data_IF_565422033342
#
_entry.id   IF_565422033342
#
_cell.length_a   1.000
_cell.length_b   1.000
_cell.length_c   1.000
_cell.angle_alpha   90.00
_cell.angle_beta   90.00
_cell.angle_gamma   90.00
#
_symmetry.space_group_name_H-M   'P 1'
#
loop_
_entity.id
_entity.type
_entity.pdbx_description
1 polymer ?
#
# COMPACT_ATOMS: atom_id res chain seq x y z
N UNK A 1 -13.14 -3.32 -25.63
CA UNK A 1 -11.73 -3.00 -24.95
C UNK A 1 -11.58 -1.56 -24.89
N UNK A 2 -11.76 -0.87 -25.73
CA UNK A 2 -11.39 0.55 -25.68
C UNK A 2 -12.51 1.51 -24.84
N UNK A 3 -13.75 1.46 -25.42
CA UNK A 3 -14.78 1.85 -24.25
C UNK A 3 -14.93 1.65 -22.70
N UNK A 4 -14.87 0.48 -22.81
CA UNK A 4 -14.25 0.15 -21.02
C UNK A 4 -13.07 0.49 -20.37
N UNK A 5 -12.14 0.58 -21.01
CA UNK A 5 -10.76 0.81 -20.74
C UNK A 5 -11.24 3.02 -20.35
N UNK A 6 -12.12 3.26 -21.42
CA UNK A 6 -11.88 5.05 -21.20
C UNK A 6 -13.15 5.46 -20.27
N UNK A 7 -14.37 4.86 -19.68
CA UNK A 7 -14.95 4.68 -18.97
C UNK A 7 -14.27 4.54 -17.65
N UNK A 8 -13.50 3.70 -17.25
CA UNK A 8 -12.69 3.15 -16.27
C UNK A 8 -11.04 4.34 -15.73
N UNK A 9 -11.31 4.55 -16.82
CA UNK A 9 -10.18 5.79 -17.06
C UNK A 9 -10.49 7.04 -16.69
N UNK A 10 -11.72 7.53 -16.98
CA UNK A 10 -12.34 8.53 -16.83
C UNK A 10 -13.37 8.60 -15.68
N UNK A 11 -13.83 7.50 -14.60
CA UNK A 11 -14.16 7.19 -13.54
C UNK A 11 -13.07 7.69 -12.08
N UNK A 12 -11.94 7.00 -12.43
CA UNK A 12 -10.49 7.24 -11.82
C UNK A 12 -10.23 8.19 -11.71
N UNK A 13 -10.44 9.47 -12.94
CA UNK A 13 -9.76 10.51 -12.78
C UNK A 13 -11.02 11.49 -11.88
N UNK A 14 -12.40 11.10 -12.50
CA UNK A 14 -13.10 12.02 -11.21
C UNK A 14 -13.36 11.76 -10.04
N UNK A 15 -12.78 10.12 -9.37
CA UNK A 15 -12.60 10.00 -8.33
C UNK A 15 -11.35 10.63 -7.63
N UNK A 16 -10.61 10.31 -8.60
CA UNK A 16 -9.37 11.45 -7.51
C UNK A 16 -9.33 13.31 -7.60
N UNK A 17 -10.22 13.11 -8.70
CA UNK A 17 -10.23 15.04 -8.60
C UNK A 17 -11.68 15.62 -7.38
N UNK A 18 -12.27 14.39 -7.20
CA UNK A 18 -13.37 14.48 -5.87
C UNK A 18 -12.53 14.44 -4.75
N UNK A 19 -11.38 13.41 -4.34
CA UNK A 19 -10.90 13.50 -3.57
C UNK A 19 -10.06 14.58 -2.86
N UNK A 20 -9.37 14.68 -4.15
CA UNK A 20 -8.29 16.13 -3.99
C UNK A 20 -8.92 16.99 -3.52
N UNK A 21 -10.35 17.61 -3.86
CA UNK A 21 -11.02 18.62 -3.67
C UNK A 21 -11.20 18.54 -2.25
N UNK A 22 -12.06 17.52 -1.98
CA UNK A 22 -12.46 17.20 -0.46
C UNK A 22 -11.05 17.57 0.77
N UNK A 23 -10.15 16.70 0.23
CA UNK A 23 -8.59 16.66 1.15
C UNK A 23 -8.58 18.21 1.09
N UNK A 24 -8.29 18.89 0.05
CA UNK A 24 -8.21 20.41 0.00
C UNK A 24 -9.11 20.88 1.16
N UNK A 25 -10.37 21.06 0.52
CA UNK A 25 -11.69 21.78 1.80
C UNK A 25 -11.21 21.51 3.39
N UNK A 26 -11.38 20.04 4.01
CA UNK A 26 -10.53 19.77 5.06
C UNK A 26 -9.12 20.00 5.25
N UNK A 27 -8.22 20.17 4.48
CA UNK A 27 -6.67 20.96 5.08
C UNK A 27 -7.19 22.45 5.57
N UNK A 28 -8.51 23.22 5.07
CA UNK A 28 -8.69 24.38 4.80
C UNK A 28 -9.39 24.62 6.10
N UNK A 29 -10.07 23.61 6.94
CA UNK A 29 -10.84 23.72 8.02
C UNK A 29 -10.07 22.96 9.13
N UNK A 30 -9.64 22.15 9.07
CA UNK A 30 -8.37 22.18 10.26
C UNK A 30 -7.64 22.90 10.75
N UNK A 31 -8.21 22.70 12.32
CA UNK A 31 -7.94 23.83 13.39
C UNK A 31 -6.28 23.68 13.96
N UNK A 32 -5.63 24.80 13.54
CA UNK A 32 -4.16 25.07 13.87
C UNK A 32 -3.52 25.86 13.10
N UNK A 33 -2.81 26.22 13.23
CA UNK A 33 -1.66 27.31 12.56
C UNK A 33 -0.84 26.83 11.42
N UNK A 34 -0.16 26.77 10.14
CA UNK A 34 0.45 26.20 9.28
C UNK A 34 1.76 26.95 9.60
N UNK A 35 1.56 28.02 10.23
CA UNK A 35 2.93 28.62 10.78
C UNK A 35 3.66 28.30 12.08
N UNK A 36 4.43 28.03 12.68
CA UNK A 36 5.36 27.84 14.13
C UNK A 36 4.96 28.92 14.63
N UNK A 37 3.89 29.55 15.58
CA UNK A 37 3.16 31.10 15.95
C UNK A 37 4.11 31.28 17.03
N UNK A 38 4.90 30.45 17.81
CA UNK A 38 6.07 31.03 18.77
C UNK A 38 7.24 31.52 18.15
N UNK A 39 7.04 31.74 16.87
CA UNK A 39 8.59 33.08 16.45
C UNK A 39 7.89 34.13 15.84
N UNK A 40 6.50 34.21 15.42
CA UNK A 40 6.53 34.88 14.52
C UNK A 40 4.86 35.98 15.05
N UNK A 41 5.29 37.22 14.52
CA UNK A 41 3.76 38.13 15.23
C UNK A 41 2.68 38.02 14.36
N UNK A 42 1.86 38.67 15.00
CA UNK A 42 0.55 38.33 14.44
C UNK A 42 0.45 39.40 13.01
N UNK A 43 1.42 40.14 12.37
CA UNK A 43 1.46 40.96 11.09
C UNK A 43 2.31 39.88 10.34
N UNK A 44 3.34 39.19 10.81
CA UNK A 44 3.64 38.38 10.35
C UNK A 44 3.38 37.20 9.58
N UNK A 45 2.25 36.58 10.10
CA UNK A 45 1.27 35.48 10.02
C UNK A 45 0.93 36.28 8.81
N UNK A 46 -0.40 36.87 9.15
CA UNK A 46 -0.75 38.29 8.24
C UNK A 46 -0.33 38.28 6.27
N UNK A 47 0.72 38.86 6.76
CA UNK A 47 1.54 39.15 5.26
C UNK A 47 1.64 37.26 4.49
N UNK A 48 1.91 36.56 5.31
CA UNK A 48 2.76 35.17 5.06
C UNK A 48 1.12 34.23 4.51
N UNK A 49 0.14 34.79 4.94
CA UNK A 49 -1.59 34.00 4.81
C UNK A 49 -1.66 35.29 3.47
N UNK A 50 -1.48 36.31 3.49
CA UNK A 50 -1.64 37.24 1.79
C UNK A 50 -0.89 36.75 0.68
N UNK A 51 0.88 36.29 1.12
CA UNK A 51 1.60 35.83 0.26
C UNK A 51 1.41 34.71 -0.39
N UNK A 52 0.65 33.73 0.58
CA UNK A 52 0.50 32.15 -0.03
C UNK A 52 -1.16 32.39 -0.33
N UNK A 53 -1.96 33.33 -0.92
CA UNK A 53 -3.14 33.72 -1.55
C UNK A 53 -4.64 32.58 -0.66
N UNK A 54 -4.00 32.73 0.81
CA UNK A 54 -4.96 31.77 2.19
C UNK A 54 -6.11 33.04 2.24
N UNK A 55 -6.08 34.01 1.89
CA UNK A 55 -7.19 35.29 1.88
C UNK A 55 -8.05 35.09 0.75
N UNK A 56 -7.84 34.35 -0.23
CA UNK A 56 -8.96 34.14 -1.53
C UNK A 56 -9.58 33.61 -1.14
N UNK A 57 -11.27 33.40 -1.97
CA UNK A 57 -11.84 32.15 -1.99
C UNK A 57 -11.42 31.01 -2.28
N UNK A 58 -12.23 30.14 -1.20
CA UNK A 58 -11.68 28.81 -1.56
C UNK A 58 -11.49 27.89 -3.28
N UNK A 59 -12.39 28.32 -3.74
CA UNK A 59 -12.69 27.86 -4.59
C UNK A 59 -10.99 28.19 -6.02
N UNK A 60 -10.74 29.21 -5.61
CA UNK A 60 -10.19 30.17 -6.38
C UNK A 60 -8.43 29.66 -5.65
N UNK A 61 -8.58 29.26 -4.56
CA UNK A 61 -7.33 28.65 -4.05
C UNK A 61 -7.17 27.21 -4.94
N UNK A 62 -8.01 26.55 -4.88
CA UNK A 62 -8.22 25.52 -5.15
C UNK A 62 -7.65 25.29 -6.60
N UNK A 63 -8.34 25.80 -7.52
CA UNK A 63 -8.09 26.54 -8.91
C UNK A 63 -6.36 26.59 -9.26
N UNK A 64 -5.87 27.44 -8.40
CA UNK A 64 -4.14 28.18 -8.27
C UNK A 64 -3.49 26.59 -7.67
N UNK A 65 -4.11 26.12 -7.01
CA UNK A 65 -3.30 24.70 -6.24
C UNK A 65 -3.05 23.40 -7.31
N UNK A 66 -4.02 23.79 -8.47
CA UNK A 66 -4.61 22.41 -9.19
C UNK A 66 -3.61 23.24 -10.22
N UNK A 67 -3.65 24.41 -10.46
CA UNK A 67 -2.63 24.56 -11.88
C UNK A 67 -1.18 24.36 -11.55
N UNK A 68 -0.95 24.61 -10.25
CA UNK A 68 0.78 23.95 -10.12
C UNK A 68 0.73 22.87 -9.97
N UNK A 69 0.08 22.13 -9.59
CA UNK A 69 -0.08 20.66 -9.20
C UNK A 69 -0.11 19.78 -10.77
N UNK A 70 -0.52 20.27 -11.62
CA UNK A 70 -0.75 19.46 -12.90
C UNK A 70 1.02 19.81 -13.38
N UNK A 71 1.85 21.12 -13.40
CA UNK A 71 3.23 21.25 -13.34
C UNK A 71 4.50 20.87 -12.66
N UNK A 72 3.59 19.63 -11.74
CA UNK A 72 4.40 18.75 -11.01
C UNK A 72 5.13 19.52 -10.39
N UNK A 73 4.46 21.26 -9.43
CA UNK A 73 5.00 21.85 -8.31
C UNK A 73 3.74 21.54 -7.14
N UNK A 74 4.56 20.65 -6.00
CA UNK A 74 3.59 20.33 -5.00
C UNK A 74 4.01 21.46 -3.95
N UNK A 75 4.51 22.70 -4.30
CA UNK A 75 4.63 23.61 -3.17
C UNK A 75 6.22 23.36 -2.31
N UNK A 76 6.21 24.55 -1.41
CA UNK A 76 7.40 23.82 -0.28
C UNK A 76 6.56 23.43 1.05
N UNK A 77 7.43 23.23 2.19
CA UNK A 77 7.45 23.23 3.26
C UNK A 77 6.99 24.28 4.17
N UNK A 78 5.86 24.34 5.42
CA UNK A 78 5.50 25.43 5.94
C UNK A 78 6.60 25.13 7.30
N UNK A 79 6.24 24.05 7.83
CA UNK A 79 7.22 23.91 9.10
C UNK A 79 8.03 22.64 8.78
N UNK A 80 7.42 21.57 7.90
CA UNK A 80 8.27 20.28 8.08
C UNK A 80 9.55 20.70 6.99
N UNK A 81 10.93 20.40 7.76
CA UNK A 81 11.98 20.80 6.28
C UNK A 81 12.25 21.77 5.61
N UNK A 82 12.04 23.12 6.29
CA UNK A 82 11.74 24.33 6.37
C UNK A 82 12.50 24.95 4.84
N UNK A 83 11.48 24.82 4.41
CA UNK A 83 11.03 25.53 2.76
C UNK A 83 11.85 24.70 1.64
N UNK A 84 12.26 23.27 1.94
CA UNK A 84 12.27 22.30 0.91
C UNK A 84 11.22 22.24 0.13
N UNK A 85 11.91 22.02 -1.44
CA UNK A 85 10.42 21.64 -2.25
C UNK A 85 10.39 20.30 -1.82
N UNK A 86 8.89 20.05 -1.85
CA UNK A 86 7.70 18.86 -1.36
C UNK A 86 8.18 17.83 -2.59
N UNK A 87 8.48 17.90 -3.63
CA UNK A 87 8.84 17.25 -4.52
C UNK A 87 9.88 16.44 -4.52
N UNK A 88 11.11 17.03 -3.87
CA UNK A 88 12.55 16.16 -3.87
C UNK A 88 12.48 15.36 -2.09
N UNK A 89 11.41 15.46 -1.45
CA UNK A 89 11.24 14.76 -0.13
C UNK A 89 10.79 13.73 -1.08
N UNK A 90 9.29 14.14 -1.13
CA UNK A 90 8.60 12.87 -1.74
C UNK A 90 9.36 11.93 -2.58
N UNK A 91 9.90 12.30 -3.54
CA UNK A 91 10.68 11.29 -4.19
C UNK A 91 11.95 10.34 -3.49
N UNK A 92 12.50 10.61 -2.70
CA UNK A 92 12.82 9.94 -1.46
C UNK A 92 11.98 8.98 -0.65
N UNK A 93 10.83 9.51 -0.44
CA UNK A 93 9.87 8.59 0.44
C UNK A 93 9.02 7.61 0.15
N UNK A 94 8.84 8.25 -1.53
CA UNK A 94 8.52 7.16 -2.37
C UNK A 94 9.22 6.02 -2.57
N UNK A 95 10.43 6.23 -3.40
CA UNK A 95 11.38 5.39 -3.31
C UNK A 95 11.65 4.09 -2.22
N UNK A 96 12.00 4.71 -0.62
CA UNK A 96 12.04 3.82 0.23
C UNK A 96 10.62 3.26 0.57
N UNK A 97 9.56 3.51 0.30
CA UNK A 97 7.92 2.72 0.53
C UNK A 97 8.35 2.09 -0.37
N UNK A 98 7.95 2.03 -1.22
CA UNK A 98 8.30 1.47 -2.48
C UNK A 98 9.15 0.07 -2.37
N UNK A 99 10.34 0.35 -2.37
CA UNK A 99 11.02 -0.48 -2.20
C UNK A 99 11.19 -2.07 -0.72
N UNK A 100 11.04 -1.34 0.78
CA UNK A 100 10.35 -1.99 1.42
C UNK A 100 8.89 -2.53 1.21
N UNK A 101 7.99 -2.12 0.58
CA UNK A 101 6.64 -2.46 0.61
C UNK A 101 6.91 -3.61 -0.55
N UNK A 102 7.63 -3.78 -1.73
CA UNK A 102 7.86 -4.00 -2.51
C UNK A 102 8.69 -5.66 -2.16
N UNK A 103 9.49 -5.68 -0.95
CA UNK A 103 10.18 -6.26 -0.77
C UNK A 103 9.09 -7.65 0.17
N UNK A 104 8.34 -6.65 1.08
CA UNK A 104 7.40 -7.38 1.57
C UNK A 104 6.05 -8.30 0.86
N UNK A 105 5.83 -7.64 0.23
CA UNK A 105 4.82 -8.13 -0.47
C UNK A 105 5.49 -9.40 -1.63
N UNK A 106 6.84 -9.37 -1.78
CA UNK A 106 7.67 -10.65 -2.68
C UNK A 106 7.76 -11.94 -1.52
N UNK A 107 8.09 -11.28 -0.12
CA UNK A 107 8.43 -12.07 0.53
C UNK A 107 6.87 -12.53 1.52
N UNK A 108 5.91 -11.94 1.52
CA UNK A 108 4.45 -11.95 1.78
C UNK A 108 3.93 -13.61 1.03
N UNK A 109 3.68 -13.11 -0.50
CA UNK A 109 3.07 -13.74 -1.42
C UNK A 109 4.46 -15.17 -2.21
N UNK A 110 5.25 -15.05 -1.93
CA UNK A 110 6.04 -16.13 -1.95
C UNK A 110 5.84 -17.70 -1.16
N UNK A 111 6.35 -16.97 0.64
CA UNK A 111 6.01 -17.55 1.48
C UNK A 111 4.49 -17.82 1.68
N UNK A 112 3.79 -17.17 1.55
CA UNK A 112 1.80 -17.21 1.57
C UNK A 112 1.56 -18.53 0.80
N UNK A 113 2.11 -18.46 -0.50
CA UNK A 113 1.74 -19.47 -1.82
C UNK A 113 2.42 -20.92 -0.99
N UNK A 114 3.38 -20.67 -0.70
CA UNK A 114 4.32 -21.99 -0.07
C UNK A 114 3.27 -22.63 0.90
N UNK A 115 3.19 -22.00 2.03
CA UNK A 115 2.43 -22.57 2.80
C UNK A 115 0.76 -22.39 2.74
N UNK A 116 -0.01 -21.91 1.59
CA UNK A 116 -0.95 -22.56 1.41
C UNK A 116 -1.27 -24.00 0.35
N UNK A 117 -0.04 -23.91 -0.82
CA UNK A 117 -0.08 -25.22 -1.58
C UNK A 117 0.17 -25.96 -0.61
N UNK A 118 0.71 -26.18 0.42
CA UNK A 118 1.64 -27.13 1.59
C UNK A 118 0.25 -28.04 2.24
N UNK A 119 -0.76 -26.12 3.06
CA UNK A 119 -1.60 -27.26 3.42
C UNK A 119 -2.59 -27.25 2.88
N UNK A 120 -3.32 -27.41 1.39
CA UNK A 120 -3.74 -27.38 0.47
C UNK A 120 -3.80 -28.85 0.56
N UNK A 121 -2.52 -29.44 0.32
CA UNK A 121 -2.33 -30.93 -0.05
C UNK A 121 -2.07 -31.58 0.92
N UNK A 122 -1.68 -31.21 2.23
CA UNK A 122 -1.93 -31.77 3.34
C UNK A 122 -2.90 -31.55 3.99
N UNK A 123 -4.46 -31.82 3.34
CA UNK A 123 -5.37 -31.39 3.74
C UNK A 123 -5.98 -32.09 5.06
N UNK A 124 -6.21 -32.11 6.35
CA UNK A 124 -6.52 -32.56 7.35
C UNK A 124 -5.46 -33.44 8.39
N UNK A 125 -4.15 -32.86 7.69
CA UNK A 125 -3.31 -33.44 8.59
C UNK A 125 -2.32 -32.30 9.71
N UNK A 126 -1.49 -33.10 10.04
CA UNK A 126 -0.69 -31.90 10.96
C UNK A 126 -0.04 -30.55 10.41
N UNK A 127 -0.05 -30.68 8.86
CA UNK A 127 1.24 -29.44 8.32
C UNK A 127 -0.48 -28.55 7.92
N UNK A 128 -1.20 -28.74 7.38
CA UNK A 128 -2.43 -28.05 7.35
C UNK A 128 -2.84 -27.40 8.78
N UNK A 129 -2.71 -28.06 9.63
CA UNK A 129 -3.20 -27.75 10.89
C UNK A 129 -2.35 -26.63 11.59
N UNK A 130 -1.22 -26.88 10.96
CA UNK A 130 -0.40 -26.01 11.56
C UNK A 130 -0.11 -24.64 11.18
N UNK A 131 -0.24 -24.92 9.31
CA UNK A 131 0.14 -23.47 8.54
C UNK A 131 -1.59 -22.58 8.84
N UNK A 132 -2.74 -23.02 8.64
CA UNK A 132 -3.98 -22.67 9.56
C UNK A 132 -3.85 -21.98 10.35
N UNK A 133 -3.16 -22.48 11.56
CA UNK A 133 -3.10 -21.77 12.70
C UNK A 133 -2.28 -20.20 12.99
N UNK A 134 -0.69 -20.59 12.05
CA UNK A 134 0.14 -19.77 11.70
C UNK A 134 -0.47 -18.53 10.70
N UNK A 135 -1.29 -19.16 9.75
CA UNK A 135 -2.07 -18.12 9.49
C UNK A 135 -2.97 -16.88 10.09
N UNK A 136 -3.79 -17.49 10.99
CA UNK A 136 -4.41 -17.11 11.76
C UNK A 136 -3.62 -16.02 13.07
N UNK A 137 -2.72 -16.80 13.43
CA UNK A 137 -1.85 -15.95 14.22
C UNK A 137 -1.02 -14.69 13.51
N UNK A 138 -0.69 -14.69 12.50
CA UNK A 138 -0.33 -13.82 11.22
C UNK A 138 -1.39 -12.85 11.04
N UNK A 139 -2.44 -12.72 11.14
CA UNK A 139 -3.69 -11.74 10.40
C UNK A 139 -3.60 -11.21 11.97
N UNK A 140 -3.85 -11.79 12.89
CA UNK A 140 -3.89 -11.10 14.10
C UNK A 140 -3.26 -10.50 14.95
N UNK A 141 -1.47 -10.68 14.56
CA UNK A 141 -1.05 -9.80 15.49
C UNK A 141 -0.31 -8.71 14.58
N UNK A 142 -0.69 -7.25 14.72
CA UNK A 142 0.18 -5.92 14.29
C UNK A 142 1.03 -6.21 14.06
N UNK A 143 1.59 -5.25 12.46
CA UNK A 143 3.18 -5.74 12.55
C UNK A 143 4.03 -5.13 12.56
N UNK A 144 3.48 -3.75 13.49
CA UNK A 144 4.38 -3.25 14.43
C UNK A 144 4.72 -4.29 15.81
N UNK A 145 3.71 -4.89 15.83
CA UNK A 145 4.29 -5.45 17.33
C UNK A 145 5.28 -6.63 17.29
N UNK A 146 5.04 -7.24 15.33
CA UNK A 146 5.87 -8.12 15.22
C UNK A 146 7.47 -7.80 14.98
N UNK A 147 7.44 -6.27 14.12
CA UNK A 147 8.22 -5.78 14.41
C UNK A 147 9.12 -5.35 15.53
N UNK A 148 8.52 -5.17 16.78
CA UNK A 148 9.20 -4.36 17.58
C UNK A 148 9.66 -5.89 18.31
N UNK A 149 8.71 -7.37 18.38
CA UNK A 149 9.53 -8.61 18.86
C UNK A 149 10.63 -8.85 17.78
N UNK A 150 10.46 -8.61 16.70
CA UNK A 150 12.01 -9.02 15.54
C UNK A 150 12.95 -7.98 16.04
N UNK A 151 13.07 -6.94 16.26
CA UNK A 151 14.05 -5.93 17.05
C UNK A 151 14.66 -6.48 17.88
N UNK A 152 13.37 -6.47 19.05
CA UNK A 152 14.00 -7.27 20.27
C UNK A 152 15.12 -8.19 20.06
N UNK A 153 15.16 -9.44 19.95
CA UNK A 153 15.80 -10.34 19.52
C UNK A 153 16.65 -10.41 18.45
N UNK A 154 16.37 -9.71 17.37
CA UNK A 154 17.26 -9.99 16.41
C UNK A 154 18.40 -8.74 16.22
N UNK A 155 18.03 -7.10 16.59
CA UNK A 155 18.90 -6.01 17.05
C UNK A 155 19.16 -5.95 17.82
N UNK A 156 18.91 -6.15 19.58
CA UNK A 156 19.48 -5.97 20.55
C UNK A 156 20.03 -7.04 21.37
N UNK A 157 19.02 -8.35 21.48
CA UNK A 157 19.45 -9.76 22.33
C UNK A 157 21.15 -10.52 21.02
N UNK A 158 20.51 -10.24 19.93
CA UNK A 158 21.64 -11.04 19.12
C UNK A 158 21.47 -9.91 17.95
N UNK A 159 22.76 -9.11 18.02
CA UNK A 159 23.24 -8.45 17.40
C UNK A 159 23.14 -8.53 15.83
N UNK A 160 22.26 -9.28 15.32
CA UNK A 160 22.77 -9.57 13.84
C UNK A 160 22.08 -8.34 13.05
N UNK A 161 21.51 -7.79 13.23
CA UNK A 161 20.71 -6.98 12.45
C UNK A 161 21.07 -5.57 12.76
N UNK A 162 20.45 -4.37 12.17
CA UNK A 162 20.93 -3.30 12.34
C UNK A 162 19.36 -2.51 13.29
N UNK A 163 19.76 -1.53 14.62
CA UNK A 163 18.54 -1.54 15.40
C UNK A 163 17.36 -0.63 14.40
N UNK A 164 17.94 0.44 13.69
CA UNK A 164 17.07 1.67 13.15
C UNK A 164 17.57 0.93 11.09
N UNK A 165 16.92 1.90 10.55
CA UNK A 165 16.98 1.77 9.01
C UNK A 165 18.45 2.43 8.76
N UNK A 166 18.99 1.99 8.09
CA UNK A 166 20.40 2.47 7.26
C UNK A 166 20.32 2.68 5.89
N UNK A 167 20.38 3.62 5.30
CA UNK A 167 20.42 3.74 3.72
C UNK A 167 21.71 3.10 2.75
N UNK A 168 23.09 3.57 3.75
CA UNK A 168 24.06 2.81 3.26
C UNK A 168 24.21 1.58 2.83
N UNK A 169 23.63 0.49 4.41
CA UNK A 169 23.24 -0.79 4.03
C UNK A 169 21.48 -1.40 3.98
N UNK A 170 21.03 -0.42 2.96
CA UNK A 170 19.65 -0.28 2.40
C UNK A 170 19.12 -2.20 2.83
N UNK A 171 19.81 -3.53 1.62
CA UNK A 171 19.65 -4.42 1.75
C UNK A 171 19.36 -5.24 3.13
N UNK A 172 20.46 -4.98 3.71
CA UNK A 172 20.50 -5.27 5.36
C UNK A 172 19.44 -5.22 6.19
N UNK A 173 19.06 -3.58 5.92
CA UNK A 173 18.55 -2.98 7.20
C UNK A 173 16.87 -2.98 6.45
N UNK A 174 16.68 -3.49 5.47
CA UNK A 174 15.51 -3.71 4.80
C UNK A 174 14.99 -5.03 5.67
N UNK A 175 15.78 -6.08 5.71
CA UNK A 175 15.18 -7.25 6.40
C UNK A 175 14.24 -7.39 6.81
N UNK A 176 14.57 -6.94 8.40
CA UNK A 176 13.48 -7.04 9.62
C UNK A 176 11.98 -5.98 9.45
N UNK A 177 12.45 -5.36 9.03
CA UNK A 177 10.36 -4.44 8.28
C UNK A 177 10.23 -4.83 7.16
N UNK A 178 10.78 -5.35 6.40
CA UNK A 178 10.36 -6.39 5.24
C UNK A 178 9.66 -7.64 5.25
N UNK A 179 10.22 -8.04 6.50
CA UNK A 179 9.62 -9.60 6.98
C UNK A 179 8.05 -8.93 7.85
N UNK A 180 8.68 -7.80 8.89
CA UNK A 180 7.46 -7.80 9.71
C UNK A 180 6.49 -7.30 9.13
N UNK A 181 6.16 -6.42 7.95
CA UNK A 181 5.35 -6.10 6.72
C UNK A 181 4.75 -7.07 6.15
N UNK A 182 5.31 -8.02 6.00
CA UNK A 182 5.06 -9.08 5.07
C UNK A 182 3.96 -10.19 5.72
N UNK A 183 4.22 -10.32 6.88
CA UNK A 183 3.56 -11.26 7.91
C UNK A 183 1.79 -11.48 7.70
N UNK A 184 1.34 -9.84 7.84
CA UNK A 184 -0.20 -10.22 7.08
C UNK A 184 -0.64 -10.81 5.59
N UNK A 185 0.44 -10.41 4.60
CA UNK A 185 0.05 -10.43 3.86
C UNK A 185 0.41 -12.34 3.38
N UNK A 186 1.87 -12.32 3.98
CA UNK A 186 1.93 -14.05 4.07
C UNK A 186 0.66 -14.93 4.52
N UNK A 187 0.32 -14.45 5.63
CA UNK A 187 -1.01 -14.89 6.50
C UNK A 187 -2.31 -15.18 5.48
N UNK A 188 -2.39 -14.24 5.14
CA UNK A 188 -3.70 -13.77 4.44
C UNK A 188 -3.67 -14.54 2.54
N UNK A 189 -2.57 -14.36 1.82
CA UNK A 189 -2.11 -15.46 0.97
C UNK A 189 -2.24 -16.91 1.29
N UNK A 190 -1.81 -17.37 2.11
CA UNK A 190 -1.69 -18.69 2.41
C UNK A 190 -3.14 -19.29 2.46
N UNK A 191 -3.61 -18.46 3.63
CA UNK A 191 -5.33 -18.93 3.93
C UNK A 191 -6.25 -18.85 2.29
N UNK A 192 -6.39 -18.02 1.49
CA UNK A 192 -6.75 -17.65 0.38
C UNK A 192 -6.20 -19.10 -0.65
N UNK A 193 -4.79 -19.18 -0.83
CA UNK A 193 -4.49 -20.28 -1.47
C UNK A 193 -4.78 -21.61 -0.79
N UNK A 194 -5.02 -21.74 0.11
CA UNK A 194 -5.19 -23.09 0.55
C UNK A 194 -6.57 -23.27 0.36
N UNK A 195 -7.68 -22.36 0.38
CA UNK A 195 -9.19 -22.84 0.13
C UNK A 195 -9.61 -22.43 -1.21
N UNK A 196 -8.92 -21.67 -2.33
CA UNK A 196 -9.09 -21.73 -3.39
C UNK A 196 -8.13 -23.27 -4.28
N UNK A 197 -7.11 -23.97 -3.42
CA UNK A 197 -6.84 -25.26 -4.15
C UNK A 197 -7.55 -26.16 -3.54
N UNK A 198 -8.65 -26.01 -2.62
CA UNK A 198 -9.39 -27.12 -1.64
C UNK A 198 -10.16 -26.93 -2.80
N UNK A 199 -10.83 -26.15 -2.98
CA UNK A 199 -12.60 -25.78 -3.75
C UNK A 199 -12.16 -26.34 -5.51
N UNK A 200 -11.38 -26.03 -6.05
CA UNK A 200 -10.64 -26.39 -6.94
C UNK A 200 -10.22 -27.96 -7.13
N UNK A 201 -10.17 -28.93 -6.28
CA UNK A 201 -9.49 -30.11 -6.11
C UNK A 201 -10.50 -30.54 -6.04
N UNK A 202 -12.07 -30.41 -5.10
CA UNK A 202 -12.69 -30.53 -4.98
C UNK A 202 -13.85 -30.41 -6.44
N UNK A 203 -13.45 -30.23 -7.24
CA UNK A 203 -14.33 -29.68 -8.82
C UNK A 203 -14.43 -30.51 -9.75
N UNK A 204 -15.44 -31.50 -10.30
CA UNK A 204 -15.47 -31.92 -11.45
C UNK A 204 -14.29 -32.01 -12.73
N UNK A 205 -14.44 -30.71 -13.00
CA UNK A 205 -13.02 -30.85 -14.38
C UNK A 205 -11.58 -31.47 -13.42
N UNK A 206 -11.48 -31.09 -12.33
CA UNK A 206 -10.43 -32.18 -11.81
C UNK A 206 -9.86 -33.41 -11.59
N UNK A 207 -11.86 -33.79 -11.11
CA UNK A 207 -12.17 -35.64 -11.46
C UNK A 207 -12.26 -35.91 -12.57
N UNK A 208 -12.47 -35.17 -13.35
CA UNK A 208 -12.71 -35.60 -14.66
C UNK A 208 -11.15 -35.85 -15.41
N UNK A 209 -10.19 -34.91 -14.93
CA UNK A 209 -8.46 -35.17 -15.52
C UNK A 209 -7.95 -36.27 -14.69
N UNK A 210 -8.69 -36.51 -13.33
CA UNK A 210 -8.17 -37.91 -12.67
C UNK A 210 -8.17 -39.10 -13.46
N UNK A 211 -10.06 -39.52 -14.08
CA UNK A 211 -10.17 -40.38 -14.81
C UNK A 211 -10.05 -40.25 -15.87
N UNK A 212 -9.26 -39.22 -16.74
CA UNK A 212 -7.90 -39.47 -17.61
C UNK A 212 -6.58 -40.30 -17.56
N UNK A 213 -6.37 -40.71 -16.03
CA UNK A 213 -4.99 -41.00 -16.03
C UNK A 213 -3.70 -39.81 -15.34
N UNK A 214 -4.45 -38.25 -15.27
CA UNK A 214 -3.81 -37.17 -14.90
C UNK A 214 -3.74 -37.70 -13.17
N UNK A 215 -2.41 -37.75 -12.52
CA UNK A 215 -2.38 -37.51 -11.02
C UNK A 215 -0.88 -36.45 -10.87
N UNK A 216 -0.84 -36.43 -9.06
CA UNK A 216 0.14 -36.19 -8.40
C UNK A 216 0.56 -34.94 -8.93
N UNK A 217 1.84 -34.74 -8.86
CA UNK A 217 2.32 -32.87 -9.26
C UNK A 217 1.90 -32.34 -10.55
N UNK A 218 1.25 -33.26 -11.84
CA UNK A 218 0.68 -32.78 -12.84
C UNK A 218 -0.46 -32.42 -13.05
N UNK A 219 -1.52 -32.61 -12.21
CA UNK A 219 -2.60 -32.51 -11.59
C UNK A 219 -2.51 -31.51 -11.35
N UNK A 220 -1.94 -31.43 -10.11
CA UNK A 220 -1.50 -30.16 -9.12
C UNK A 220 -1.57 -28.75 -10.36
N UNK A 221 0.08 -29.20 -11.00
CA UNK A 221 0.45 -27.37 -11.38
C UNK A 221 -0.32 -27.28 -12.35
N UNK A 222 -1.14 -28.16 -13.56
CA UNK A 222 -1.28 -27.65 -15.01
C UNK A 222 -3.04 -27.79 -14.52
N UNK A 223 -4.18 -28.38 -13.84
CA UNK A 223 -5.60 -27.97 -13.28
C UNK A 223 -5.68 -27.48 -11.55
N UNK A 224 -5.41 -27.77 -10.94
CA UNK A 224 -5.39 -27.19 -9.77
C UNK A 224 -4.97 -25.94 -9.10
N UNK A 225 -3.16 -25.79 -9.26
CA UNK A 225 -3.07 -24.24 -9.33
C UNK A 225 -3.33 -23.36 -10.34
N UNK A 226 -2.95 -23.80 -11.35
CA UNK A 226 -3.64 -22.48 -12.48
C UNK A 226 -4.62 -22.00 -12.36
N UNK A 227 -5.66 -22.55 -11.94
CA UNK A 227 -7.46 -22.06 -11.50
C UNK A 227 -7.14 -21.50 -10.61
N UNK A 228 -6.65 -22.19 -9.39
CA UNK A 228 -6.88 -21.19 -7.83
C UNK A 228 -5.68 -20.08 -7.75
N UNK A 229 -4.77 -19.25 -8.59
CA UNK A 229 -4.26 -18.81 -8.85
C UNK A 229 -4.97 -17.11 -8.92
N UNK A 230 -6.10 -17.74 -9.85
CA UNK A 230 -6.72 -16.55 -10.81
C UNK A 230 -7.39 -15.69 -9.40
N UNK A 231 -8.26 -16.28 -8.52
CA UNK A 231 -8.49 -15.77 -7.38
C UNK A 231 -7.87 -14.84 -6.44
N UNK A 232 -6.84 -14.98 -6.24
CA UNK A 232 -5.46 -14.92 -5.71
C UNK A 232 -4.68 -13.86 -5.81
N UNK A 233 -5.00 -13.19 -7.26
CA UNK A 233 -4.49 -12.05 -7.76
C UNK A 233 -5.39 -11.05 -7.15
N UNK A 234 -6.53 -11.18 -7.04
CA UNK A 234 -7.47 -10.87 -6.68
C UNK A 234 -7.56 -9.53 -5.24
N UNK A 235 -7.23 -10.57 -4.52
CA UNK A 235 -6.41 -10.75 -2.83
C UNK A 235 -5.21 -9.76 -2.40
N UNK A 236 -4.68 -10.19 -3.76
CA UNK A 236 -3.30 -9.29 -3.68
C UNK A 236 -3.42 -7.86 -4.13
N UNK A 237 -3.94 -7.68 -4.80
CA UNK A 237 -5.05 -5.96 -4.90
C UNK A 237 -4.22 -5.42 -4.16
N UNK A 238 -5.34 -5.31 -3.20
CA UNK A 238 -5.56 -4.19 -2.13
C UNK A 238 -4.40 -4.45 -1.32
N UNK A 239 -3.28 -6.13 -0.57
CA UNK A 239 -2.34 -5.84 0.04
C UNK A 239 -1.44 -4.82 -0.47
N UNK A 240 -1.32 -4.90 -2.19
CA UNK A 240 0.00 -4.42 -2.60
C UNK A 240 0.11 -3.18 -2.34
N UNK A 241 -1.54 -2.31 -2.43
CA UNK A 241 -1.62 -0.81 -2.66
C UNK A 241 -1.37 -0.18 -0.88
N UNK A 242 -2.15 -0.88 -0.09
CA UNK A 242 -1.68 -1.25 1.85
C UNK A 242 0.00 -0.79 2.06
N UNK A 243 0.52 -1.79 0.95
CA UNK A 243 2.14 -2.26 1.80
C UNK A 243 2.93 -0.84 0.98
N UNK A 244 2.35 -0.72 -0.14
CA UNK A 244 3.42 0.63 -1.13
C UNK A 244 3.14 2.09 -0.61
N UNK A 245 1.56 2.11 0.08
CA UNK A 245 1.20 3.67 0.21
C UNK A 245 1.67 3.75 1.56
N UNK A 246 2.82 2.71 2.03
CA UNK A 246 3.71 3.33 3.54
C UNK A 246 2.97 2.72 4.86
N UNK A 247 3.65 1.63 5.35
CA UNK A 247 3.42 0.98 6.71
C UNK A 247 3.83 2.09 7.70
N UNK A 248 3.06 3.43 7.62
CA UNK A 248 3.12 4.01 8.88
C UNK A 248 3.78 4.16 10.02
N UNK A 249 3.52 3.26 11.05
CA UNK A 249 3.84 2.54 12.18
C UNK A 249 5.33 2.26 11.98
N UNK A 250 5.31 1.75 11.09
CA UNK A 250 6.39 0.39 11.16
C UNK A 250 7.99 1.29 10.73
N UNK A 251 7.44 2.03 9.56
CA UNK A 251 8.26 3.22 9.31
C UNK A 251 8.83 4.52 9.93
N UNK A 252 7.83 4.55 11.45
CA UNK A 252 8.20 5.35 12.03
C UNK A 252 9.30 5.14 13.10
N UNK A 253 8.83 3.20 13.59
CA UNK A 253 9.66 2.84 14.62
C UNK A 253 10.82 2.55 13.99
N UNK A 254 11.35 2.11 12.86
CA UNK A 254 12.39 1.64 11.98
C UNK A 254 13.03 3.29 12.12
N UNK A 255 12.43 4.13 12.30
CA UNK A 255 13.11 5.33 11.38
C UNK A 255 13.39 5.66 9.72
N UNK A 256 12.53 4.59 9.39
CA UNK A 256 12.60 4.84 7.40
C UNK A 256 11.67 6.23 6.66
N UNK A 257 12.75 6.63 6.05
CA UNK A 257 12.22 8.30 5.68
C UNK A 257 11.19 7.88 4.49
N UNK A 258 10.06 7.17 4.71
CA UNK A 258 8.81 6.60 3.53
C UNK A 258 7.45 7.85 4.10
N UNK A 259 6.52 7.43 3.11
CA UNK A 259 5.60 8.35 3.00
C UNK A 259 4.69 8.32 4.09
N UNK A 260 4.90 6.71 4.65
CA UNK A 260 3.88 7.05 5.88
C UNK A 260 4.33 7.82 7.09
N UNK A 261 5.80 7.58 7.59
CA UNK A 261 6.67 8.47 8.59
C UNK A 261 6.23 9.81 8.49
N UNK A 262 6.73 10.31 6.84
CA UNK A 262 6.45 11.93 6.06
C UNK A 262 5.29 11.94 6.79
N UNK A 263 3.92 11.48 6.65
CA UNK A 263 2.49 11.64 6.85
C UNK A 263 2.52 12.49 8.54
N UNK A 264 2.50 11.40 9.27
CA UNK A 264 3.18 11.53 10.76
C UNK A 264 3.60 12.63 10.92
N UNK A 265 5.06 12.72 10.59
CA UNK A 265 5.57 14.28 10.70
C UNK A 265 5.10 15.55 10.63
N UNK A 266 4.26 15.28 9.06
CA UNK A 266 3.84 16.47 8.84
C UNK A 266 2.32 16.66 9.69
N UNK A 267 1.82 15.68 10.46
CA UNK A 267 0.78 16.04 11.21
C UNK A 267 1.36 16.38 12.82
N UNK A 268 2.17 15.47 13.22
CA UNK A 268 2.35 15.74 14.97
C UNK A 268 3.80 16.37 15.03
N UNK A 269 4.21 17.19 13.90
CA UNK A 269 5.30 18.05 14.07
C UNK A 269 5.06 18.83 15.01
N UNK A 270 5.74 19.91 15.32
CA UNK A 270 5.63 21.25 16.21
C UNK A 270 4.28 22.45 15.64
N UNK A 271 3.81 22.15 14.44
CA UNK A 271 2.65 22.81 13.67
C UNK A 271 2.34 21.35 12.33
N UNK A 272 1.24 21.77 12.50
CA UNK A 272 0.72 20.77 11.29
C UNK A 272 1.14 21.59 9.70
N UNK A 273 2.07 20.86 9.07
CA UNK A 273 2.39 21.38 7.48
C UNK A 273 1.07 20.84 6.69
N UNK A 274 0.70 21.71 6.01
CA UNK A 274 -0.89 21.87 5.22
C UNK A 274 -0.55 21.21 3.84
N UNK A 275 1.03 21.86 3.62
CA UNK A 275 1.32 21.33 2.26
C UNK A 275 1.66 20.23 2.20
N UNK A 276 2.04 19.46 3.60
CA UNK A 276 2.91 17.62 3.23
C UNK A 276 1.63 17.00 3.10
N UNK A 277 0.85 17.27 4.08
CA UNK A 277 -0.57 16.56 4.76
C UNK A 277 -1.66 16.63 3.07
N UNK A 278 -1.42 17.87 2.52
CA UNK A 278 -2.01 17.71 1.25
C UNK A 278 -1.75 16.88 0.30
N UNK A 279 0.02 17.47 -0.42
CA UNK A 279 0.67 16.71 -1.22
C UNK A 279 0.76 14.95 -1.05
N UNK A 280 0.87 14.58 0.39
CA UNK A 280 0.91 12.93 0.60
C UNK A 280 -0.19 12.35 0.57
N UNK A 281 -1.59 13.67 0.96
CA UNK A 281 -2.88 13.03 0.49
C UNK A 281 -3.28 12.29 -0.75
N UNK A 282 -2.50 13.13 -2.02
CA UNK A 282 -2.95 13.37 -3.16
C UNK A 282 -2.10 12.12 -3.64
N UNK A 283 -0.93 12.26 -3.12
CA UNK A 283 0.29 11.23 -3.87
C UNK A 283 -0.77 10.17 -3.29
N UNK A 284 -1.05 9.60 -1.70
CA UNK A 284 -1.45 8.28 -1.47
C UNK A 284 -2.88 7.89 -2.28
N UNK A 285 -3.93 8.70 -2.93
CA UNK A 285 -5.01 8.71 -3.39
C UNK A 285 -4.65 8.02 -4.92
N UNK A 286 -4.05 8.75 -5.26
CA UNK A 286 -3.23 8.64 -6.52
C UNK A 286 -2.74 7.53 -6.62
N UNK A 287 -1.95 7.02 -5.90
CA UNK A 287 -1.28 5.93 -6.00
C UNK A 287 -2.40 4.33 -5.83
N UNK A 288 -3.25 4.53 -4.80
CA UNK A 288 -4.18 3.91 -4.65
C UNK A 288 -5.26 3.83 -5.84
N UNK A 289 -5.79 4.36 -6.57
CA UNK A 289 -6.38 4.52 -7.49
C UNK A 289 -5.87 4.06 -8.72
N UNK A 290 -4.56 4.38 -8.90
CA UNK A 290 -3.59 4.11 -9.92
C UNK A 290 -3.64 2.40 -10.33
N UNK A 291 -3.16 1.58 -9.21
CA UNK A 291 -3.29 0.42 -8.72
C UNK A 291 -4.43 0.07 -8.30
N UNK A 292 -5.65 -0.19 -8.43
CA UNK A 292 -6.82 -0.42 -8.57
C UNK A 292 -7.25 -0.15 -9.88
N UNK A 293 -6.70 1.04 -10.44
CA UNK A 293 -6.36 0.71 -11.73
C UNK A 293 -6.33 -0.36 -12.80
N UNK A 294 -5.33 -0.40 -12.43
CA UNK A 294 -4.21 -1.69 -13.29
C UNK A 294 -4.62 -2.72 -13.01
N UNK A 295 -5.13 -3.04 -11.33
CA UNK A 295 -6.03 -4.35 -11.34
C UNK A 295 -7.22 -4.51 -11.95
N UNK A 296 -8.04 -3.31 -12.07
CA UNK A 296 -9.11 -3.38 -12.88
C UNK A 296 -8.70 -3.83 -14.17
N UNK A 297 -8.00 -3.21 -15.06
CA UNK A 297 -7.78 -3.68 -16.29
C UNK A 297 -6.82 -5.30 -16.49
N UNK A 298 -6.16 -5.26 -15.64
CA UNK A 298 -5.94 -7.02 -15.62
C UNK A 298 -7.14 -8.06 -15.76
N UNK A 299 -8.05 -7.81 -14.70
CA UNK A 299 -9.60 -8.22 -14.68
C UNK A 299 -9.79 -8.18 -16.14
N UNK A 300 -9.56 -7.25 -16.23
CA UNK A 300 -11.11 -7.18 -17.94
C UNK A 300 -9.51 -8.19 -18.91
N UNK A 301 -8.58 -8.26 -19.04
CA UNK A 301 -7.68 -9.13 -19.80
C UNK A 301 -7.88 -10.49 -19.11
N UNK A 302 -7.84 -10.87 -18.11
CA UNK A 302 -8.19 -12.15 -17.76
C UNK A 302 -8.95 -13.10 -17.98
N UNK A 303 -10.68 -12.33 -17.23
CA UNK A 303 -11.79 -13.08 -17.00
C UNK A 303 -12.27 -12.58 -18.73
N UNK A 304 -12.41 -13.45 -19.53
CA UNK A 304 -13.30 -13.00 -20.78
C UNK A 304 -14.92 -11.98 -20.71
N UNK A 305 -15.46 -12.96 -19.42
CA UNK A 305 -16.63 -12.80 -19.35
C UNK A 305 -17.17 -11.52 -18.62
N UNK A 306 -15.97 -10.61 -17.81
CA UNK A 306 -16.74 -8.80 -17.85
C UNK A 306 -16.94 -8.26 -19.34
N UNK A 307 -16.45 -9.00 -19.90
CA UNK A 307 -16.35 -8.38 -21.08
C UNK A 307 -17.81 -8.24 -21.89
N UNK A 308 -18.86 -9.24 -21.85
CA UNK A 308 -19.93 -9.63 -22.02
C UNK A 308 -20.74 -8.93 -21.51
N UNK A 309 -21.23 -8.44 -20.05
CA UNK A 309 -21.79 -7.98 -19.36
C UNK A 309 -21.96 -6.17 -19.30
N UNK A 310 -20.59 -5.66 -20.04
CA UNK A 310 -20.20 -4.37 -20.91
C UNK A 310 -21.02 -4.14 -22.08
N UNK A 311 -21.19 -4.98 -22.61
CA UNK A 311 -22.15 -4.97 -23.73
C UNK A 311 -23.60 -5.04 -24.11
N UNK A 312 -23.59 -4.97 -22.50
CA UNK A 312 -25.36 -5.35 -22.69
C UNK A 312 -26.35 -3.68 -21.78
N UNK A 313 -25.40 -2.81 -21.43
CA UNK A 313 -26.12 -1.43 -21.25
C UNK A 313 -25.46 -0.51 -22.67
#
# INVERSE_FOLDING_TARGET
MKKYVLKRVGMSLLTLLIIVFVLFVLVRIMPGNPFPSERMSAEQIANKRAELGLDKPVLVQFWDYMTKLLQGNFGKGTSLYNGAPIKTVLKTAVSNSFRIGGLAILIGTAVGLLLGITAALNRGKFLDGFCTVFSIIGVCVPSYVFLIFLQYYFSYKIPVFPYFFDINRFAFSSILPSVSLSLFTMSTVARFTRNEMVEVMDSDYVRLAESKGIYGSRLVRRHVLRNALIPIVTVLAPLIVDLLTGALVVEKIYGINGIGKLMVDAIAGEGVDYNYVLALGILYSALYIGIMLVVDLLYGVLDPRIRVSARGD
#
